data_IF_427355347326
#
_entry.id   IF_427355347326
#
_cell.length_a   1.000
_cell.length_b   1.000
_cell.length_c   1.000
_cell.angle_alpha   90.00
_cell.angle_beta   90.00
_cell.angle_gamma   90.00
#
_symmetry.space_group_name_H-M   'P 1'
#
loop_
_entity.id
_entity.type
_entity.pdbx_description
1 polymer ?
#
# COMPACT_ATOMS: atom_id res chain seq x y z
N UNK A 1 -13.23 10.12 -2.53
CA UNK A 1 -11.80 10.81 -1.57
C UNK A 1 -10.86 11.82 -2.50
N UNK A 2 -10.69 12.79 -1.89
CA UNK A 2 -9.76 13.29 -2.42
C UNK A 2 -8.50 13.52 -1.95
N UNK A 3 -7.25 13.24 -3.50
CA UNK A 3 -6.01 12.92 -3.21
C UNK A 3 -4.98 13.27 -2.98
N UNK A 4 -5.09 14.74 -2.96
CA UNK A 4 -4.43 16.06 -3.12
C UNK A 4 -5.00 17.29 -2.35
N UNK A 5 -4.43 18.39 -2.07
CA UNK A 5 -4.78 19.40 -1.24
C UNK A 5 -3.68 20.39 -1.53
N UNK A 6 -4.25 22.03 -1.91
CA UNK A 6 -3.37 23.12 -2.33
C UNK A 6 -3.34 23.98 -0.78
N UNK A 7 -2.16 24.30 -0.80
CA UNK A 7 -1.67 25.28 0.36
C UNK A 7 -1.21 26.40 -0.13
N UNK A 8 -1.39 27.27 0.53
CA UNK A 8 -0.70 28.63 0.73
C UNK A 8 0.98 28.27 1.40
N UNK A 9 2.07 28.29 0.78
CA UNK A 9 3.36 28.30 1.14
C UNK A 9 3.67 29.26 1.01
N UNK A 10 5.27 29.36 1.92
CA UNK A 10 6.60 30.62 1.60
C UNK A 10 7.35 29.66 1.36
N UNK A 11 7.73 29.69 -0.03
CA UNK A 11 9.11 29.32 -1.11
C UNK A 11 10.02 29.90 -1.13
N UNK A 12 11.23 29.89 -0.57
CA UNK A 12 12.47 30.55 -0.66
C UNK A 12 13.37 29.82 -1.54
N UNK A 13 14.02 30.81 -2.71
CA UNK A 13 14.72 30.29 -4.34
C UNK A 13 15.69 31.36 -3.95
N UNK A 14 16.69 30.60 -4.20
CA UNK A 14 18.13 32.07 -4.15
C UNK A 14 18.19 33.02 -3.17
N UNK A 15 17.63 33.38 -1.74
CA UNK A 15 17.80 34.33 -1.30
C UNK A 15 16.20 35.25 -0.97
N UNK A 16 15.29 34.80 -2.27
CA UNK A 16 14.25 35.39 -2.17
C UNK A 16 13.06 34.21 -1.25
N UNK A 17 11.55 35.08 -0.49
CA UNK A 17 10.51 34.44 -0.20
C UNK A 17 9.77 34.53 -1.53
N UNK A 18 8.77 33.89 -2.03
CA UNK A 18 7.53 33.58 -2.70
C UNK A 18 6.41 32.93 -2.29
N UNK A 19 5.03 33.61 -2.09
CA UNK A 19 4.39 33.18 -1.64
C UNK A 19 3.70 32.34 -2.86
N UNK A 20 3.30 31.16 -2.86
CA UNK A 20 3.04 30.68 -4.22
C UNK A 20 1.72 29.36 -3.05
N UNK A 21 1.01 28.63 -4.10
CA UNK A 21 0.42 27.63 -3.60
C UNK A 21 0.57 26.22 -4.15
N UNK A 22 1.24 25.35 -2.93
CA UNK A 22 1.74 24.09 -3.70
C UNK A 22 0.63 23.15 -3.35
N UNK A 23 0.67 21.79 -4.00
CA UNK A 23 0.02 20.58 -3.67
C UNK A 23 0.84 19.65 -3.34
N UNK A 24 0.01 19.09 -2.37
CA UNK A 24 0.49 18.41 -0.81
C UNK A 24 -1.01 17.21 -1.18
N UNK A 25 0.19 15.90 -1.02
CA UNK A 25 -0.73 14.95 -0.81
C UNK A 25 -1.78 14.45 0.36
N UNK A 26 -2.78 13.76 0.12
CA UNK A 26 -3.64 13.73 1.25
C UNK A 26 -3.22 12.23 1.97
N UNK A 27 -3.06 12.03 3.35
CA UNK A 27 -2.51 10.92 4.00
C UNK A 27 -4.01 10.99 5.18
N UNK A 28 -4.78 9.77 4.77
CA UNK A 28 -5.83 9.28 5.63
C UNK A 28 -5.65 8.15 6.47
N UNK A 29 -6.06 7.45 7.66
CA UNK A 29 -6.63 6.66 8.32
C UNK A 29 -7.45 5.48 7.44
N UNK A 30 -6.56 4.40 7.29
CA UNK A 30 -8.03 3.53 6.69
C UNK A 30 -8.25 2.63 8.11
N UNK A 31 -9.45 1.84 8.42
CA UNK A 31 -9.21 0.65 9.25
C UNK A 31 -9.37 -0.57 8.73
N UNK A 32 -8.78 -1.68 8.87
CA UNK A 32 -8.98 -3.05 8.08
C UNK A 32 -10.02 -3.78 9.04
N UNK A 33 -11.02 -4.19 8.59
CA UNK A 33 -11.83 -5.23 10.08
C UNK A 33 -11.79 -6.75 9.28
N UNK A 34 -11.46 -7.96 9.55
CA UNK A 34 -12.23 -9.28 8.99
C UNK A 34 -13.20 -9.55 9.77
N UNK A 35 -13.88 -10.34 9.33
CA UNK A 35 -14.89 -11.08 10.04
C UNK A 35 -15.80 -10.39 11.43
N UNK A 36 -15.91 -8.70 11.37
CA UNK A 36 -15.91 -8.16 12.60
C UNK A 36 -14.92 -7.67 13.46
N UNK A 37 -13.90 -8.36 13.48
CA UNK A 37 -12.50 -7.99 14.03
C UNK A 37 -11.88 -7.05 13.38
N UNK A 38 -11.91 -5.72 14.21
CA UNK A 38 -10.35 -4.91 13.76
C UNK A 38 -9.24 -5.54 14.03
N UNK A 39 -8.11 -5.56 12.22
CA UNK A 39 -7.20 -6.15 12.84
C UNK A 39 -6.16 -4.79 12.94
N UNK A 40 -5.98 -3.44 12.08
CA UNK A 40 -5.10 -2.99 12.07
C UNK A 40 -5.82 -1.64 11.18
N UNK A 41 -4.70 0.15 11.51
CA UNK A 41 -5.33 0.66 11.15
C UNK A 41 -4.02 1.49 10.20
N UNK A 42 -4.00 1.97 9.21
CA UNK A 42 -3.23 2.08 7.72
C UNK A 42 -3.73 3.61 7.70
N UNK A 43 -2.48 4.35 7.50
CA UNK A 43 -2.32 5.96 6.96
C UNK A 43 -1.61 5.52 5.28
N UNK A 44 -2.49 6.06 4.59
CA UNK A 44 -2.92 5.54 3.22
C UNK A 44 -3.06 7.31 2.58
N UNK A 45 -2.53 6.51 1.09
CA UNK A 45 -3.45 7.87 0.03
C UNK A 45 -4.80 6.98 0.09
N UNK A 46 -5.89 8.19 -0.25
CA UNK A 46 -7.35 7.70 0.36
C UNK A 46 -7.74 7.08 -1.51
N UNK A 47 -7.21 6.06 -2.30
CA UNK A 47 -7.25 5.63 -3.56
C UNK A 47 -6.50 3.88 -3.11
N UNK A 48 -7.25 3.11 -4.10
CA UNK A 48 -6.96 1.91 -4.29
C UNK A 48 -7.27 0.94 -2.89
N UNK A 49 -8.23 1.40 -2.66
CA UNK A 49 -7.71 0.86 -0.23
C UNK A 49 -8.59 -1.05 -1.23
N UNK A 50 -9.14 -1.04 -1.48
CA UNK A 50 -9.76 -2.19 -1.82
C UNK A 50 -8.68 -3.55 -2.01
N UNK A 51 -7.81 -2.57 -2.92
CA UNK A 51 -6.57 -3.46 -3.67
C UNK A 51 -5.38 -3.64 -2.31
N UNK A 52 -5.76 -2.50 -1.60
CA UNK A 52 -4.80 -2.57 -0.09
C UNK A 52 -4.80 -3.12 0.60
N UNK A 53 -6.16 -3.15 1.38
CA UNK A 53 -6.51 -3.89 1.92
C UNK A 53 -5.92 -5.73 1.78
N UNK A 54 -6.75 -6.16 0.58
CA UNK A 54 -6.23 -7.25 0.16
C UNK A 54 -4.82 -7.99 0.29
N UNK A 55 -4.27 -6.80 -0.58
CA UNK A 55 -2.45 -7.21 -0.61
C UNK A 55 -1.86 -7.15 0.79
N UNK A 56 -2.68 -6.13 1.86
CA UNK A 56 -1.64 -5.97 2.93
C UNK A 56 -2.23 -7.27 3.58
N UNK A 57 -3.39 -8.01 3.63
CA UNK A 57 -3.90 -9.23 4.26
C UNK A 57 -2.91 -10.57 3.77
N UNK A 58 -2.75 -10.55 2.54
CA UNK A 58 -1.51 -11.23 1.64
C UNK A 58 -0.23 -11.60 2.48
N UNK A 59 0.10 -9.98 2.43
CA UNK A 59 1.68 -9.83 2.92
C UNK A 59 2.04 -10.20 4.37
N UNK A 60 0.88 -9.84 5.07
CA UNK A 60 1.22 -10.44 6.20
C UNK A 60 0.63 -11.69 6.65
N UNK A 61 0.03 -12.66 5.78
CA UNK A 61 0.29 -14.31 6.12
C UNK A 61 -1.35 -14.22 7.07
N UNK A 62 -2.38 -13.40 6.69
CA UNK A 62 -3.73 -13.47 7.02
C UNK A 62 -4.74 -14.39 6.05
N UNK A 63 -4.33 -14.18 4.74
CA UNK A 63 -5.30 -14.49 3.80
C UNK A 63 -3.66 -15.01 3.09
N UNK A 64 -4.09 -16.24 2.33
CA UNK A 64 -3.30 -16.73 1.42
C UNK A 64 -3.48 -16.45 0.00
N UNK A 65 -4.57 -16.56 -0.31
CA UNK A 65 -5.20 -15.74 -1.85
C UNK A 65 -6.67 -15.13 -1.63
N UNK A 66 -6.81 -15.09 -2.98
CA UNK A 66 -8.09 -14.26 -3.03
C UNK A 66 -9.31 -15.27 -2.83
N UNK A 67 -9.36 -16.74 -3.13
CA UNK A 67 -10.07 -17.46 -3.16
C UNK A 67 -11.02 -17.83 -1.52
N UNK A 68 -9.72 -17.39 -0.35
CA UNK A 68 -10.63 -17.20 0.92
C UNK A 68 -10.96 -15.57 1.35
N UNK A 69 -11.67 -14.87 0.24
CA UNK A 69 -12.47 -13.45 0.53
C UNK A 69 -13.56 -13.63 0.21
N UNK A 70 -14.46 -13.64 1.10
CA UNK A 70 -16.02 -14.13 0.03
C UNK A 70 -16.44 -12.63 -0.13
N UNK A 71 -15.75 -11.32 0.45
CA UNK A 71 -16.80 -10.14 0.55
C UNK A 71 -15.53 -9.33 0.75
N UNK A 72 -15.80 -7.72 0.23
CA UNK A 72 -15.21 -6.86 0.69
C UNK A 72 -15.86 -5.71 0.26
N UNK A 73 -15.70 -4.91 1.58
CA UNK A 73 -16.71 -3.66 1.21
C UNK A 73 -15.83 -2.30 1.86
N UNK A 74 -15.75 -0.97 1.03
CA UNK A 74 -14.91 -0.49 1.44
C UNK A 74 -15.78 1.14 1.41
N UNK A 75 -15.82 1.51 2.78
CA UNK A 75 -16.91 2.48 3.18
C UNK A 75 -16.27 3.34 4.15
N UNK A 76 -16.06 5.07 4.00
CA UNK A 76 -16.18 5.99 5.35
C UNK A 76 -14.66 5.54 5.83
N UNK A 77 -13.60 5.42 5.31
CA UNK A 77 -12.37 4.80 5.70
C UNK A 77 -11.97 3.87 6.35
N UNK A 78 -13.39 2.94 6.37
CA UNK A 78 -12.73 1.22 6.29
C UNK A 78 -12.95 0.30 6.03
N UNK A 79 -12.12 -0.52 5.63
CA UNK A 79 -12.34 -2.11 4.85
C UNK A 79 -12.88 -3.18 5.48
N UNK A 80 -13.98 -3.68 4.92
CA UNK A 80 -14.95 -4.67 5.92
C UNK A 80 -14.47 -6.06 4.82
N UNK A 81 -13.82 -7.07 5.13
CA UNK A 81 -13.75 -8.06 4.75
C UNK A 81 -14.78 -9.70 5.68
N UNK A 82 -15.49 -9.82 4.50
CA UNK A 82 -15.58 -11.52 4.90
C UNK A 82 -14.62 -12.33 4.48
N UNK A 83 -13.97 -13.00 5.59
CA UNK A 83 -13.40 -14.32 5.03
C UNK A 83 -13.91 -16.19 5.50
N UNK A 84 -13.42 -16.65 4.49
CA UNK A 84 -13.33 -17.91 5.61
C UNK A 84 -13.05 -18.75 6.84
N UNK A 85 -13.57 -19.18 7.19
CA UNK A 85 -14.00 -19.74 8.74
C UNK A 85 -12.25 -19.95 8.97
N UNK A 86 -10.98 -20.87 7.99
CA UNK A 86 -9.58 -21.21 8.37
C UNK A 86 -8.88 -20.10 8.39
N UNK A 87 -9.66 -18.83 8.18
CA UNK A 87 -8.89 -17.44 8.02
C UNK A 87 -8.83 -17.12 10.04
N UNK A 88 -10.35 -17.25 10.40
CA UNK A 88 -10.49 -16.89 11.56
C UNK A 88 -9.78 -17.38 12.84
N UNK A 89 -9.30 -18.66 12.35
CA UNK A 89 -8.46 -19.76 12.92
C UNK A 89 -6.76 -19.30 13.00
N UNK A 90 -6.63 -18.81 11.85
CA UNK A 90 -5.06 -17.92 11.41
C UNK A 90 -5.14 -16.62 12.33
N UNK A 91 -6.22 -15.92 12.77
CA UNK A 91 -6.17 -14.39 13.08
C UNK A 91 -5.78 -15.14 14.96
N UNK A 92 -6.83 -16.31 14.93
CA UNK A 92 -6.85 -16.09 16.39
C UNK A 92 -5.41 -16.98 16.90
N UNK A 93 -4.74 -17.67 16.09
CA UNK A 93 -3.22 -17.81 16.50
C UNK A 93 -2.11 -16.75 16.59
N UNK A 94 -2.71 -15.64 16.00
CA UNK A 94 -1.86 -14.29 15.86
C UNK A 94 -1.90 -13.95 17.14
N UNK A 95 -2.83 -14.26 17.84
CA UNK A 95 -2.67 -14.05 19.40
C UNK A 95 -1.78 -12.62 19.75
N UNK A 96 -2.45 -11.98 19.44
CA UNK A 96 -1.98 -10.27 20.36
C UNK A 96 -1.39 -8.86 19.95
N UNK A 97 -1.27 -9.67 18.22
CA UNK A 97 -0.58 -7.85 17.84
C UNK A 97 -2.12 -6.85 17.00
N UNK A 98 -2.61 -7.03 17.13
CA UNK A 98 -4.19 -7.05 16.40
C UNK A 98 -4.68 -5.34 16.14
N UNK A 99 -3.83 -4.41 16.73
CA UNK A 99 -4.17 -3.09 17.25
C UNK A 99 -2.62 -2.44 17.00
N UNK A 100 -2.34 -2.55 15.87
CA UNK A 100 -1.07 -1.52 15.44
C UNK A 100 -1.62 -0.38 14.55
N UNK A 101 -0.87 1.19 14.85
CA UNK A 101 -1.13 1.85 13.90
C UNK A 101 -0.05 2.27 13.30
N UNK A 102 -0.22 1.91 11.76
CA UNK A 102 1.23 1.54 10.93
C UNK A 102 0.76 3.22 10.45
N UNK A 103 1.83 4.02 10.14
CA UNK A 103 2.20 5.11 9.85
C UNK A 103 3.14 5.02 8.31
N UNK A 104 2.98 5.82 7.52
CA UNK A 104 3.71 5.64 6.33
C UNK A 104 5.36 6.13 6.39
N UNK A 105 5.65 6.14 7.77
CA UNK A 105 7.02 6.25 8.24
C UNK A 105 7.72 5.32 7.70
N UNK A 106 8.88 5.24 6.88
CA UNK A 106 9.82 4.20 7.08
C UNK A 106 10.25 4.31 8.43
N UNK A 107 10.82 3.20 9.24
CA UNK A 107 10.71 2.83 10.47
C UNK A 107 10.09 1.68 11.62
N UNK A 108 9.53 1.40 11.14
CA UNK A 108 8.52 0.46 12.06
C UNK A 108 9.63 -1.44 11.48
N UNK A 109 10.26 -1.34 12.21
CA UNK A 109 11.43 -2.65 12.44
C UNK A 109 10.33 -3.29 13.23
N UNK A 110 9.57 -4.05 12.37
CA UNK A 110 8.90 -5.20 13.09
C UNK A 110 9.88 -6.71 13.44
N UNK A 111 11.21 -6.18 14.12
CA UNK A 111 12.25 -7.12 14.16
C UNK A 111 11.84 -8.71 14.39
N UNK A 112 10.30 -8.64 15.22
CA UNK A 112 10.05 -9.83 15.37
C UNK A 112 9.32 -10.52 14.41
N UNK A 113 8.85 -10.13 13.03
CA UNK A 113 8.02 -11.05 12.60
C UNK A 113 8.89 -11.64 11.44
N UNK A 114 10.14 -11.29 11.96
CA UNK A 114 11.05 -11.80 9.93
C UNK A 114 11.33 -13.45 10.44
N UNK A 115 11.20 -13.81 11.85
CA UNK A 115 12.04 -15.02 12.43
C UNK A 115 11.12 -16.04 11.74
N UNK A 116 9.94 -16.04 11.45
CA UNK A 116 8.53 -16.78 11.41
C UNK A 116 8.02 -16.71 9.88
N UNK A 117 8.38 -15.92 9.23
CA UNK A 117 8.19 -15.52 7.97
C UNK A 117 8.25 -16.98 7.04
N UNK A 118 6.97 -17.42 6.78
CA UNK A 118 7.44 -18.86 5.64
C UNK A 118 7.90 -18.09 3.92
N UNK A 119 8.54 -17.55 4.29
CA UNK A 119 8.55 -16.82 2.72
C UNK A 119 9.53 -18.12 2.08
N UNK A 120 8.97 -18.66 1.13
CA UNK A 120 9.50 -19.61 0.23
C UNK A 120 10.15 -18.85 -0.67
N UNK A 121 11.43 -19.54 -1.25
CA UNK A 121 12.32 -18.92 -2.34
C UNK A 121 11.60 -19.16 -3.30
N UNK A 122 11.52 -17.77 -4.17
CA UNK A 122 11.07 -17.74 -5.25
C UNK A 122 11.50 -18.82 -6.42
N UNK A 123 10.54 -19.51 -7.11
CA UNK A 123 11.08 -20.47 -8.50
C UNK A 123 10.88 -19.75 -9.30
N UNK A 124 11.73 -19.27 -10.03
CA UNK A 124 11.40 -18.48 -11.22
C UNK A 124 12.66 -18.13 -12.36
N UNK A 125 12.27 -18.76 -13.66
CA UNK A 125 13.01 -18.54 -14.84
C UNK A 125 13.05 -17.24 -15.51
N UNK A 126 12.07 -16.53 -15.20
CA UNK A 126 11.92 -15.12 -15.93
C UNK A 126 13.74 -14.05 -16.00
N UNK A 127 13.69 -13.97 -17.24
CA UNK A 127 14.85 -12.90 -17.48
C UNK A 127 14.46 -11.62 -18.09
N UNK A 128 14.56 -10.08 -17.87
CA UNK A 128 14.81 -8.99 -17.78
C UNK A 128 15.85 -8.22 -19.12
N UNK A 129 15.95 -8.42 -20.47
CA UNK A 129 16.69 -7.55 -21.34
C UNK A 129 17.05 -5.68 -19.70
N UNK A 130 18.02 -5.81 -19.86
CA UNK A 130 18.41 -4.64 -18.99
C UNK A 130 17.49 -3.17 -19.71
N UNK A 131 17.80 -3.03 -21.02
CA UNK A 131 16.74 -1.88 -21.60
C UNK A 131 15.39 -1.62 -20.83
N UNK A 132 14.38 -3.05 -21.13
CA UNK A 132 13.20 -2.80 -21.10
C UNK A 132 12.88 -3.01 -19.19
N UNK A 133 14.25 -3.29 -18.59
CA UNK A 133 13.99 -2.75 -16.77
C UNK A 133 13.62 -1.30 -16.69
N UNK A 134 14.77 -0.10 -17.79
CA UNK A 134 14.84 1.02 -17.42
C UNK A 134 13.29 1.59 -17.92
N UNK A 135 12.79 1.19 -19.41
CA UNK A 135 11.56 1.53 -20.02
C UNK A 135 10.89 1.31 -18.83
N UNK A 136 10.83 0.23 -18.36
CA UNK A 136 9.72 0.24 -17.11
C UNK A 136 9.65 1.16 -15.99
N UNK A 137 11.06 1.52 -15.30
CA UNK A 137 11.14 2.47 -14.54
C UNK A 137 10.86 3.74 -14.84
N UNK A 138 10.96 4.49 -15.85
CA UNK A 138 10.59 5.40 -16.80
C UNK A 138 9.23 5.72 -16.59
N UNK A 139 8.32 4.73 -17.13
CA UNK A 139 7.32 4.78 -17.10
C UNK A 139 6.30 4.96 -15.82
N UNK A 140 6.81 4.10 -14.79
CA UNK A 140 6.61 4.59 -13.31
C UNK A 140 6.34 5.62 -13.01
N UNK A 141 7.58 6.38 -13.76
CA UNK A 141 7.82 7.61 -13.03
C UNK A 141 7.08 8.79 -14.03
N UNK A 142 6.48 8.05 -15.12
CA UNK A 142 5.38 9.04 -16.09
C UNK A 142 3.91 8.75 -15.39
N UNK A 143 3.90 7.81 -15.56
CA UNK A 143 2.67 7.74 -14.90
C UNK A 143 1.85 7.55 -13.26
N UNK A 144 2.89 8.02 -12.80
CA UNK A 144 3.26 8.32 -10.48
C UNK A 144 2.71 9.78 -11.30
N UNK A 145 0.95 9.86 -11.15
CA UNK A 145 0.83 11.69 -11.52
C UNK A 145 0.82 12.11 -10.51
N UNK A 146 0.70 11.70 -9.07
CA UNK A 146 0.30 11.81 -7.66
C UNK A 146 1.88 12.37 -7.16
N UNK A 147 2.73 11.43 -7.37
CA UNK A 147 4.07 11.90 -6.97
C UNK A 147 4.43 13.09 -7.55
N UNK A 148 4.62 13.49 -9.41
CA UNK A 148 4.95 14.07 -9.83
C UNK A 148 4.43 15.63 -9.13
N UNK A 149 2.91 15.75 -9.12
CA UNK A 149 2.75 16.67 -8.38
C UNK A 149 2.59 17.19 -7.21
N UNK A 150 3.12 16.29 -6.58
CA UNK A 150 3.17 16.41 -4.58
C UNK A 150 4.38 16.25 -4.24
N UNK A 151 5.32 15.23 -5.18
CA UNK A 151 6.72 14.79 -4.39
C UNK A 151 6.39 14.07 -3.03
N UNK A 152 5.08 13.45 -2.60
CA UNK A 152 4.79 13.03 -1.33
C UNK A 152 4.01 11.72 -1.30
N UNK A 153 4.11 10.68 -2.45
CA UNK A 153 3.97 9.73 -2.57
C UNK A 153 5.01 8.93 -2.81
N UNK A 154 4.47 7.26 -2.67
CA UNK A 154 5.28 6.09 -3.27
C UNK A 154 4.79 5.44 -4.90
N UNK A 155 5.17 4.72 -5.98
CA UNK A 155 4.26 4.24 -6.93
C UNK A 155 4.73 2.88 -7.12
N UNK A 156 4.01 1.56 -7.01
CA UNK A 156 4.46 0.46 -7.70
C UNK A 156 4.10 0.21 -9.21
N UNK A 157 4.52 -0.81 -9.76
CA UNK A 157 4.35 -1.69 -11.03
C UNK A 157 4.48 -3.08 -11.24
N UNK A 158 3.81 -3.69 -11.36
CA UNK A 158 3.69 -4.79 -11.72
C UNK A 158 3.97 -4.89 -13.17
N UNK A 159 4.88 -6.08 -13.44
CA UNK A 159 5.05 -5.91 -15.44
C UNK A 159 5.72 -7.22 -15.50
N UNK A 160 4.91 -7.69 -16.94
CA UNK A 160 5.75 -9.16 -17.37
C UNK A 160 6.40 -9.20 -18.76
N UNK A 161 7.11 -10.34 -19.00
CA UNK A 161 8.04 -10.50 -20.21
C UNK A 161 7.11 -10.39 -21.11
N UNK A 162 5.56 -9.95 -21.51
CA UNK A 162 4.94 -9.76 -22.49
C UNK A 162 4.52 -8.52 -22.87
N UNK A 163 4.94 -7.47 -22.01
CA UNK A 163 4.94 -6.04 -22.12
C UNK A 163 3.81 -5.78 -21.25
N UNK A 164 2.81 -6.68 -21.01
CA UNK A 164 0.90 -6.23 -19.74
C UNK A 164 2.14 -5.96 -18.75
N UNK A 165 1.25 -4.37 -18.19
CA UNK A 165 1.87 -3.76 -16.72
C UNK A 165 0.43 -3.56 -16.07
N UNK A 166 0.36 -3.29 -14.74
CA UNK A 166 -0.58 -2.64 -14.20
C UNK A 166 0.36 -1.90 -12.73
N UNK A 167 -0.43 -0.82 -12.80
CA UNK A 167 -0.39 -0.16 -12.45
C UNK A 167 -1.31 -0.08 -11.00
#
# INVERSE_FOLDING_TARGET
MKVSVKYAISRFIHGRIDEVKDEVAVETPIAIYINGKRLRVLYVTPQELVELAIGHLITEGFIKNLEEVIRIDVKDSEAHIEASTTVEERIKLHNAKVIDTVKTMCGHSSEELVENLPAKRVQSNIQWPLNEIFKLVGKLNLDASLYRRTGGVHAALIADTSSRFFI
#
